data_IF_183773035517
#
_entry.id   IF_183773035517
#
_cell.length_a   1.000
_cell.length_b   1.000
_cell.length_c   1.000
_cell.angle_alpha   90.00
_cell.angle_beta   90.00
_cell.angle_gamma   90.00
#
_symmetry.space_group_name_H-M   'P 1'
#
loop_
_entity.id
_entity.type
_entity.pdbx_description
1 polymer ?
#
# COMPACT_ATOMS: atom_id res chain seq x y z
N UNK A 1 -23.84 -16.63 56.84
CA UNK A 1 -22.36 -17.22 56.71
C UNK A 1 -23.15 -17.46 55.24
N UNK A 2 -22.78 -17.32 54.05
CA UNK A 2 -22.30 -17.31 52.87
C UNK A 2 -24.01 -17.70 51.73
N UNK A 3 -23.91 -17.61 50.78
CA UNK A 3 -23.76 -16.34 49.86
C UNK A 3 -24.12 -16.20 48.46
N UNK A 4 -24.34 -14.65 47.89
CA UNK A 4 -25.25 -14.28 47.10
C UNK A 4 -24.49 -13.98 46.06
N UNK A 5 -25.25 -15.03 44.93
CA UNK A 5 -25.49 -15.53 43.74
C UNK A 5 -25.14 -14.00 42.66
N UNK A 6 -24.48 -13.40 42.68
CA UNK A 6 -24.37 -12.14 42.03
C UNK A 6 -23.52 -12.67 40.46
N UNK A 7 -25.03 -12.42 39.50
CA UNK A 7 -24.67 -12.67 37.98
C UNK A 7 -23.86 -11.93 37.26
N UNK A 8 -22.11 -11.93 37.41
CA UNK A 8 -20.79 -10.77 36.45
C UNK A 8 -21.49 -10.81 35.25
N UNK A 9 -22.58 -10.08 34.56
CA UNK A 9 -22.71 -9.71 33.29
C UNK A 9 -21.02 -8.90 33.13
N UNK A 10 -20.17 -10.05 32.26
CA UNK A 10 -18.97 -9.54 32.04
C UNK A 10 -19.25 -8.70 30.07
N UNK A 11 -18.26 -7.64 30.36
CA UNK A 11 -19.18 -7.15 28.89
C UNK A 11 -18.51 -7.36 27.16
N UNK A 12 -19.77 -7.61 26.71
CA UNK A 12 -19.56 -7.36 25.24
C UNK A 12 -18.91 -6.57 24.56
N UNK A 13 -18.00 -5.56 25.72
CA UNK A 13 -17.50 -4.27 24.22
C UNK A 13 -16.39 -4.08 23.74
N UNK A 14 -15.67 -5.72 23.57
CA UNK A 14 -14.70 -5.53 22.88
C UNK A 14 -15.14 -6.39 21.58
N UNK A 15 -16.54 -6.60 21.05
CA UNK A 15 -16.85 -7.11 19.52
C UNK A 15 -17.24 -5.87 19.08
N UNK A 16 -17.66 -4.98 19.46
CA UNK A 16 -18.34 -3.19 19.00
C UNK A 16 -16.97 -2.69 18.50
N UNK A 17 -16.20 -2.41 19.43
CA UNK A 17 -14.71 -2.14 18.59
C UNK A 17 -14.31 -2.51 17.56
N UNK A 18 -13.96 -4.16 17.71
CA UNK A 18 -13.50 -4.88 16.41
C UNK A 18 -14.34 -4.70 15.22
N UNK A 19 -15.98 -4.75 15.18
CA UNK A 19 -16.63 -4.30 14.42
C UNK A 19 -16.01 -2.76 13.53
N UNK A 20 -15.91 -1.63 14.63
CA UNK A 20 -15.79 -0.24 13.93
C UNK A 20 -14.40 -0.02 13.26
N UNK A 21 -13.82 -1.00 13.92
CA UNK A 21 -12.08 -0.86 13.33
C UNK A 21 -11.84 -1.74 11.29
N UNK A 22 -13.26 -2.23 11.34
CA UNK A 22 -13.58 -3.00 10.18
C UNK A 22 -14.51 -1.83 8.74
N UNK A 23 -14.64 -1.00 9.45
CA UNK A 23 -15.50 0.07 9.02
C UNK A 23 -14.34 1.23 8.50
N UNK A 24 -15.23 1.61 7.04
CA UNK A 24 -14.73 2.52 6.05
C UNK A 24 -15.00 4.17 7.11
N UNK A 25 -14.10 5.08 7.44
CA UNK A 25 -14.45 6.27 8.13
C UNK A 25 -16.01 6.77 7.27
N UNK A 26 -16.90 6.67 8.05
CA UNK A 26 -18.49 7.42 7.59
C UNK A 26 -18.23 8.72 6.83
N UNK A 27 -17.47 9.27 6.98
CA UNK A 27 -17.07 10.59 6.51
C UNK A 27 -16.71 10.92 4.75
N UNK A 28 -15.82 9.69 4.94
CA UNK A 28 -15.27 9.60 3.39
C UNK A 28 -16.35 9.00 2.65
N UNK A 29 -17.23 7.97 3.09
CA UNK A 29 -18.52 7.06 2.45
C UNK A 29 -19.36 8.45 2.46
N UNK A 30 -19.80 9.41 3.02
CA UNK A 30 -20.63 10.05 3.56
C UNK A 30 -20.32 11.24 2.03
N UNK A 31 -19.52 11.69 1.70
CA UNK A 31 -18.32 12.25 0.21
C UNK A 31 -18.75 11.85 -0.30
N UNK A 32 -18.14 10.39 -0.91
CA UNK A 32 -18.37 9.62 -1.96
C UNK A 32 -20.23 9.90 -2.53
N UNK A 33 -20.78 9.35 -1.24
CA UNK A 33 -22.04 9.41 -1.57
C UNK A 33 -23.26 10.70 -2.30
N UNK A 34 -22.25 11.79 -1.29
CA UNK A 34 -22.77 13.42 -1.92
C UNK A 34 -22.08 13.48 -3.56
N UNK A 35 -21.05 12.67 -3.99
CA UNK A 35 -20.98 13.21 -5.35
C UNK A 35 -21.85 12.57 -6.47
N UNK A 36 -22.50 11.71 -6.48
CA UNK A 36 -23.42 11.44 -7.35
C UNK A 36 -25.37 12.11 -6.82
N UNK A 37 -25.56 12.80 -6.19
CA UNK A 37 -26.49 13.55 -5.95
C UNK A 37 -26.41 15.09 -6.62
N UNK A 38 -27.99 15.50 -6.62
CA UNK A 38 -27.80 17.19 -6.52
C UNK A 38 -27.53 17.55 -5.66
N UNK A 39 -27.41 19.22 -5.92
CA UNK A 39 -26.31 20.36 -5.11
C UNK A 39 -27.74 20.17 -3.71
N UNK A 40 -27.36 20.56 -2.68
CA UNK A 40 -27.62 20.85 -1.37
C UNK A 40 -28.53 19.40 -0.70
N UNK A 41 -28.61 18.58 -1.60
CA UNK A 41 -29.18 16.94 -1.15
C UNK A 41 -28.81 17.12 0.01
N UNK A 42 -29.69 15.54 0.75
CA UNK A 42 -29.07 15.78 2.23
C UNK A 42 -28.68 13.90 2.36
N UNK A 43 -28.35 13.59 3.42
CA UNK A 43 -27.96 11.96 3.76
C UNK A 43 -28.17 11.44 5.31
N UNK A 44 -29.48 11.27 5.64
CA UNK A 44 -29.42 10.69 6.82
C UNK A 44 -28.37 9.80 7.56
N UNK A 45 -28.27 9.82 9.08
CA UNK A 45 -27.07 9.03 9.56
C UNK A 45 -27.40 7.83 8.54
N UNK A 46 -28.13 7.11 9.53
CA UNK A 46 -28.34 5.73 8.91
C UNK A 46 -28.16 5.03 7.43
N UNK A 47 -28.51 6.14 6.40
CA UNK A 47 -28.39 5.40 5.32
C UNK A 47 -26.82 5.92 4.98
N UNK A 48 -25.92 6.66 5.70
CA UNK A 48 -24.84 6.72 5.73
C UNK A 48 -23.78 5.19 6.17
N UNK A 49 -24.18 4.70 6.94
CA UNK A 49 -24.12 3.95 8.21
C UNK A 49 -24.42 2.36 7.29
N UNK A 50 -26.04 2.26 6.89
CA UNK A 50 -26.00 1.47 5.92
C UNK A 50 -24.82 0.96 4.73
N UNK A 51 -24.87 2.19 3.78
CA UNK A 51 -23.77 1.96 2.83
C UNK A 51 -22.26 1.38 3.31
N UNK A 52 -22.08 2.18 4.52
CA UNK A 52 -20.64 1.75 5.31
C UNK A 52 -20.88 0.32 5.19
N UNK A 53 -21.54 -0.36 5.87
CA UNK A 53 -21.28 -1.60 6.44
C UNK A 53 -21.55 -2.10 5.21
N UNK A 54 -22.31 -1.97 4.02
CA UNK A 54 -22.10 -2.88 2.69
C UNK A 54 -20.93 -2.79 1.88
N UNK A 55 -19.89 -1.80 2.51
CA UNK A 55 -18.62 -1.32 1.25
C UNK A 55 -18.10 -2.22 1.83
N UNK A 56 -17.72 -2.48 3.23
CA UNK A 56 -17.07 -3.24 4.28
C UNK A 56 -17.72 -4.59 4.01
N UNK A 57 -18.42 -4.71 3.69
CA UNK A 57 -18.96 -6.43 3.04
C UNK A 57 -18.81 -6.72 1.78
N UNK A 58 -18.87 -5.46 0.87
CA UNK A 58 -18.22 -5.53 -0.76
C UNK A 58 -16.84 -5.78 -0.74
N UNK A 59 -15.87 -5.23 0.09
CA UNK A 59 -14.80 -5.37 0.06
C UNK A 59 -14.17 -7.08 0.60
N UNK A 60 -14.52 -7.58 1.26
CA UNK A 60 -14.72 -9.08 1.96
C UNK A 60 -15.16 -9.72 0.73
N UNK A 61 -15.90 -9.78 0.20
CA UNK A 61 -17.00 -10.63 -0.55
C UNK A 61 -15.80 -10.57 -2.05
N UNK A 62 -15.83 -9.57 -2.41
CA UNK A 62 -14.50 -9.86 -3.59
C UNK A 62 -13.53 -10.14 -3.46
N UNK A 63 -12.95 -10.17 -2.19
CA UNK A 63 -11.60 -10.13 -1.61
C UNK A 63 -11.62 -12.06 -1.66
N UNK A 64 -12.77 -12.68 -0.77
CA UNK A 64 -13.21 -13.95 -0.77
C UNK A 64 -13.30 -14.58 -2.30
N UNK A 65 -13.51 -13.99 -3.55
CA UNK A 65 -13.56 -14.60 -4.60
C UNK A 65 -12.38 -14.61 -5.02
N UNK A 66 -11.51 -13.71 -5.22
CA UNK A 66 -10.33 -13.43 -5.73
C UNK A 66 -9.42 -14.31 -4.91
N UNK A 67 -9.64 -14.35 -3.72
CA UNK A 67 -8.68 -15.61 -2.71
C UNK A 67 -9.26 -17.05 -3.29
N UNK A 68 -9.72 -17.10 -4.03
CA UNK A 68 -10.35 -18.64 -3.56
C UNK A 68 -10.06 -19.23 -4.83
N UNK A 69 -9.87 -17.67 -6.35
CA UNK A 69 -9.58 -18.24 -7.70
C UNK A 69 -8.10 -18.30 -7.28
N UNK A 70 -7.24 -17.30 -6.52
CA UNK A 70 -5.64 -17.45 -6.24
C UNK A 70 -5.50 -18.96 -6.04
N UNK A 71 -6.15 -19.19 -4.30
CA UNK A 71 -6.02 -20.93 -4.45
C UNK A 71 -6.18 -21.61 -5.23
N UNK A 72 -7.20 -21.83 -5.93
CA UNK A 72 -7.34 -22.70 -6.98
C UNK A 72 -6.23 -22.78 -8.02
N UNK A 73 -5.71 -21.52 -8.30
CA UNK A 73 -4.50 -21.78 -8.88
C UNK A 73 -2.94 -21.60 -8.57
N UNK A 74 -3.10 -22.63 -7.31
CA UNK A 74 -2.36 -22.87 -6.35
C UNK A 74 -0.86 -21.53 -5.95
N UNK A 75 -1.59 -20.51 -5.65
CA UNK A 75 -0.75 -19.68 -5.33
C UNK A 75 -1.35 -19.16 -4.37
N UNK A 76 -0.29 -18.29 -3.17
CA UNK A 76 -0.69 -17.71 -1.86
C UNK A 76 -0.86 -16.71 -1.76
N UNK A 77 -0.02 -15.80 -2.82
CA UNK A 77 -0.87 -14.20 -2.85
C UNK A 77 -1.73 -13.93 -4.03
N UNK A 78 -2.37 -12.90 -3.50
CA UNK A 78 -3.46 -12.35 -4.67
C UNK A 78 -2.95 -11.61 -4.95
N UNK A 79 -3.23 -11.19 -6.29
CA UNK A 79 -3.01 -10.11 -7.21
C UNK A 79 -3.76 -9.22 -7.80
N UNK A 80 -3.73 -8.33 -8.67
CA UNK A 80 -4.55 -7.56 -9.63
C UNK A 80 -5.35 -8.43 -10.73
N UNK A 81 -4.97 -9.45 -10.80
CA UNK A 81 -5.75 -9.87 -12.50
C UNK A 81 -6.87 -10.63 -11.34
N UNK A 82 -6.49 -11.74 -10.07
CA UNK A 82 -7.27 -12.07 -9.64
C UNK A 82 -8.64 -10.95 -9.00
N UNK A 83 -8.39 -10.05 -8.80
CA UNK A 83 -9.86 -9.15 -8.38
C UNK A 83 -10.13 -9.03 -9.74
N UNK A 84 -9.55 -8.56 -10.83
CA UNK A 84 -10.58 -8.19 -11.82
C UNK A 84 -11.37 -9.45 -12.41
N UNK A 85 -10.83 -10.47 -12.55
CA UNK A 85 -11.35 -11.78 -12.31
C UNK A 85 -12.83 -11.69 -11.36
N UNK A 86 -12.80 -12.01 -10.36
CA UNK A 86 -13.70 -11.74 -9.17
C UNK A 86 -14.68 -10.89 -9.78
N UNK A 87 -14.12 -9.68 -9.96
CA UNK A 87 -15.35 -8.66 -10.24
C UNK A 87 -16.27 -9.13 -11.74
N UNK A 88 -15.67 -9.89 -12.95
CA UNK A 88 -16.06 -10.19 -13.69
C UNK A 88 -17.38 -11.29 -12.95
N UNK A 89 -16.58 -12.75 -12.54
CA UNK A 89 -17.61 -13.71 -11.81
C UNK A 89 -18.56 -13.68 -10.69
N UNK A 90 -18.03 -12.17 -10.10
CA UNK A 90 -19.27 -11.74 -9.54
C UNK A 90 -20.42 -10.85 -9.98
N UNK A 91 -20.54 -10.60 -11.85
CA UNK A 91 -21.14 -10.23 -12.52
C UNK A 91 -21.18 -8.50 -12.37
N UNK A 92 -20.15 -7.70 -11.77
CA UNK A 92 -19.60 -6.74 -12.15
C UNK A 92 -18.75 -6.29 -12.91
N UNK A 93 -19.69 -6.94 -14.44
CA UNK A 93 -18.31 -6.92 -15.59
C UNK A 93 -18.32 -5.35 -16.03
N UNK A 94 -19.15 -4.13 -15.83
CA UNK A 94 -18.88 -2.88 -16.28
C UNK A 94 -17.54 -2.20 -15.58
N UNK A 95 -17.29 -2.62 -14.54
CA UNK A 95 -15.80 -2.49 -13.50
C UNK A 95 -15.01 -3.18 -14.03
N UNK A 96 -15.48 -4.13 -13.92
CA UNK A 96 -13.85 -5.26 -14.83
C UNK A 96 -12.81 -4.60 -15.75
N UNK A 97 -13.75 -4.00 -17.10
CA UNK A 97 -12.95 -3.59 -17.95
C UNK A 97 -11.93 -2.54 -17.58
N UNK A 98 -12.83 -0.87 -17.19
CA UNK A 98 -12.20 -0.05 -16.55
C UNK A 98 -11.06 -0.34 -15.36
N UNK A 99 -11.00 -1.46 -14.34
CA UNK A 99 -10.33 -2.17 -13.60
C UNK A 99 -8.56 -2.60 -14.03
N UNK A 100 -8.94 -3.30 -15.16
CA UNK A 100 -8.35 -4.32 -15.88
C UNK A 100 -7.17 -2.99 -16.36
N UNK A 101 -7.82 -2.22 -17.56
CA UNK A 101 -6.92 -0.82 -17.97
C UNK A 101 -6.34 0.06 -17.24
N UNK A 102 -6.83 0.21 -15.51
CA UNK A 102 -6.35 1.05 -14.59
C UNK A 102 -5.11 -0.10 -14.03
N UNK A 103 -5.19 -1.49 -13.90
CA UNK A 103 -3.83 -2.30 -13.60
C UNK A 103 -3.09 -2.41 -14.44
N UNK A 104 -3.34 -1.97 -15.69
CA UNK A 104 -2.36 -2.06 -16.93
C UNK A 104 -1.21 -0.76 -16.62
N UNK A 105 -2.00 0.51 -15.83
CA UNK A 105 -1.56 1.56 -16.69
C UNK A 105 0.12 1.65 -15.33
N UNK A 106 -0.91 1.10 -14.30
CA UNK A 106 -0.28 0.77 -12.67
C UNK A 106 1.21 0.24 -13.05
N UNK A 107 0.84 -0.96 -13.72
CA UNK A 107 2.08 -1.85 -14.06
C UNK A 107 3.09 -0.75 -14.91
N UNK A 108 2.87 -0.13 -15.65
CA UNK A 108 3.84 0.68 -16.83
C UNK A 108 4.38 1.37 -15.99
N UNK A 109 3.34 2.88 -15.40
CA UNK A 109 3.64 3.39 -13.97
C UNK A 109 5.30 2.81 -13.07
N UNK A 110 4.63 1.72 -12.35
CA UNK A 110 5.87 1.27 -11.67
C UNK A 110 7.13 0.35 -12.56
N UNK A 111 6.98 -0.07 -13.54
CA UNK A 111 8.14 -0.57 -14.19
C UNK A 111 8.82 0.94 -14.33
N UNK A 112 8.41 2.04 -15.07
CA UNK A 112 9.03 3.57 -15.20
C UNK A 112 9.68 3.94 -13.98
N UNK A 113 9.43 3.66 -12.81
CA UNK A 113 9.73 3.95 -11.56
C UNK A 113 11.04 3.16 -11.15
N UNK A 114 10.91 1.84 -11.24
CA UNK A 114 11.59 0.90 -11.35
C UNK A 114 12.83 1.24 -12.01
N UNK A 115 13.14 1.79 -13.37
CA UNK A 115 13.84 1.71 -14.76
C UNK A 115 14.89 3.31 -14.33
N UNK A 116 14.18 4.22 -13.50
CA UNK A 116 14.34 5.50 -13.55
C UNK A 116 15.41 5.25 -12.38
N UNK A 117 14.81 4.89 -11.14
CA UNK A 117 15.94 4.38 -9.88
C UNK A 117 16.97 3.27 -10.44
N UNK A 118 17.19 2.48 -11.58
CA UNK A 118 18.29 1.94 -11.42
C UNK A 118 19.11 2.80 -12.41
N UNK A 119 18.78 3.84 -13.79
CA UNK A 119 19.29 4.69 -14.31
C UNK A 119 20.04 5.72 -13.52
N UNK A 120 19.60 5.86 -12.21
CA UNK A 120 20.17 7.07 -11.62
C UNK A 120 21.52 6.51 -10.49
N UNK A 121 20.82 4.84 -10.17
CA UNK A 121 21.95 3.70 -9.48
C UNK A 121 23.62 4.13 -10.19
N UNK A 122 22.70 3.55 -11.89
CA UNK A 122 23.81 3.83 -13.05
C UNK A 122 24.84 4.96 -12.94
N UNK A 123 23.97 5.96 -12.65
CA UNK A 123 25.14 7.13 -13.23
C UNK A 123 25.80 7.45 -12.17
N UNK A 124 24.98 7.02 -10.58
CA UNK A 124 26.05 7.30 -9.26
C UNK A 124 27.23 6.21 -9.55
N UNK A 125 27.13 5.25 -9.62
CA UNK A 125 28.24 4.07 -9.74
C UNK A 125 28.81 4.62 -10.50
N UNK A 126 28.63 4.95 -11.86
CA UNK A 126 29.83 5.71 -12.81
C UNK A 126 30.52 6.99 -12.19
N UNK A 127 30.04 7.56 -11.68
CA UNK A 127 30.83 8.97 -10.88
C UNK A 127 31.54 8.27 -9.90
N UNK A 128 31.04 7.43 -8.93
CA UNK A 128 32.17 6.62 -8.08
C UNK A 128 33.26 6.16 -9.01
N UNK A 129 32.87 5.12 -9.96
CA UNK A 129 34.61 4.83 -10.55
C UNK A 129 34.94 5.84 -10.90
N UNK A 130 34.80 7.32 -11.86
CA UNK A 130 35.80 7.88 -12.30
C UNK A 130 36.21 8.75 -11.12
N UNK A 131 36.12 9.02 -9.89
CA UNK A 131 36.30 9.55 -8.68
C UNK A 131 37.65 8.91 -8.18
N UNK A 132 37.64 7.47 -8.52
CA UNK A 132 38.98 6.25 -7.70
C UNK A 132 39.98 6.83 -8.35
N UNK A 133 39.77 6.82 -9.57
CA UNK A 133 40.72 7.24 -10.84
C UNK A 133 42.05 8.05 -10.85
N UNK A 134 41.47 9.13 -9.96
CA UNK A 134 42.17 10.55 -9.95
C UNK A 134 43.06 10.43 -8.67
N UNK A 135 43.30 9.80 -7.79
CA UNK A 135 44.01 9.85 -6.89
C UNK A 135 45.51 9.21 -7.55
N UNK A 136 46.30 9.92 -7.87
CA UNK A 136 47.89 9.35 -8.53
C UNK A 136 48.80 9.61 -6.72
N UNK A 137 49.87 8.62 -7.13
CA UNK A 137 50.51 8.00 -6.11
C UNK A 137 51.82 9.33 -5.69
N UNK A 138 51.50 10.42 -4.82
CA UNK A 138 52.40 10.95 -4.57
C UNK A 138 53.92 10.01 -4.22
N UNK A 139 54.64 9.96 -5.19
CA UNK A 139 56.71 9.72 -5.25
C UNK A 139 56.96 9.98 -3.78
N UNK A 140 57.44 9.17 -3.11
CA UNK A 140 58.12 9.49 -2.54
C UNK A 140 59.44 10.32 -2.68
N UNK A 141 59.71 11.40 -2.04
CA UNK A 141 60.80 12.19 -2.28
C UNK A 141 61.71 12.13 -0.89
N UNK A 142 62.88 11.02 -0.93
CA UNK A 142 63.98 10.94 0.34
C UNK A 142 64.14 12.22 0.76
N UNK A 143 64.53 12.41 2.26
CA UNK A 143 65.17 13.34 2.86
C UNK A 143 66.77 13.35 2.88
N UNK A 144 67.39 14.31 1.97
CA UNK A 144 68.52 14.57 1.77
C UNK A 144 69.55 15.35 2.68
N UNK A 145 69.94 15.17 3.69
CA UNK A 145 70.56 16.04 4.88
C UNK A 145 71.73 16.45 4.37
N UNK A 146 71.98 18.24 4.23
CA UNK A 146 72.95 19.00 4.26
C UNK A 146 73.10 19.75 5.10
N UNK A 147 73.67 19.37 6.52
CA UNK A 147 73.69 21.08 7.56
C UNK A 147 75.53 21.27 7.66
N UNK A 148 75.55 21.86 6.44
CA UNK A 148 76.82 22.58 6.54
C UNK A 148 76.81 23.34 7.90
N UNK A 149 77.37 23.49 8.95
CA UNK A 149 77.52 24.60 9.93
C UNK A 149 78.98 24.73 9.75
N UNK A 150 79.58 26.24 9.36
CA UNK A 150 80.78 26.76 9.24
C UNK A 150 80.55 28.07 9.92
N UNK A 151 81.23 28.13 11.53
CA UNK A 151 82.34 28.79 11.58
C UNK A 151 82.36 28.54 13.01
#
# INVERSE_FOLDING_TARGET
MVDNGGAGASGDDGGVKLEQDRLLPVANVGRIMKQILPPNSKISKEAKETIQECASEFISFVTGEASEKCRTERRKTVNGDDVCWAMEALGFDDYAGPLRRYLQRYREMEGDRANQEKHANTYNISIADQEKDASVPSSSSSYRNNRGTRM
#
